data_IF_819886963064
#
_entry.id   IF_819886963064
#
_cell.length_a   1.000
_cell.length_b   1.000
_cell.length_c   1.000
_cell.angle_alpha   90.00
_cell.angle_beta   90.00
_cell.angle_gamma   90.00
#
_symmetry.space_group_name_H-M   'P 1'
#
loop_
_entity.id
_entity.type
_entity.pdbx_description
1 polymer ?
#
# COMPACT_ATOMS: atom_id res chain seq x y z
N UNK A 1 -0.29 -8.27 -58.63
CA UNK A 1 0.61 -9.00 -57.79
C UNK A 1 0.82 -7.66 -56.41
N UNK A 2 -0.42 -6.92 -56.02
CA UNK A 2 -0.47 -6.02 -54.81
C UNK A 2 -1.47 -6.40 -53.85
N UNK A 3 -2.33 -7.64 -54.20
CA UNK A 3 -3.70 -7.82 -53.51
C UNK A 3 -3.36 -8.74 -52.56
N UNK A 4 -2.00 -9.63 -52.29
CA UNK A 4 -1.83 -10.43 -51.13
C UNK A 4 -1.12 -9.56 -49.93
N UNK A 5 -0.47 -8.60 -50.09
CA UNK A 5 0.30 -8.11 -48.67
C UNK A 5 -0.90 -7.38 -47.85
N UNK A 6 -1.74 -6.99 -48.18
CA UNK A 6 -2.66 -6.29 -47.73
C UNK A 6 -3.76 -7.48 -46.25
N UNK A 7 -4.03 -8.61 -47.02
CA UNK A 7 -4.58 -9.69 -46.10
C UNK A 7 -3.64 -10.29 -44.63
N UNK A 8 -2.55 -10.19 -45.00
CA UNK A 8 -1.26 -10.87 -44.36
C UNK A 8 -1.26 -9.76 -43.06
N UNK A 9 -1.17 -8.34 -43.26
CA UNK A 9 -1.35 -7.56 -42.08
C UNK A 9 -2.78 -7.33 -41.29
N UNK A 10 -3.80 -7.24 -41.95
CA UNK A 10 -4.97 -7.53 -41.04
C UNK A 10 -5.14 -8.81 -40.15
N UNK A 11 -4.75 -9.61 -41.00
CA UNK A 11 -4.43 -10.72 -39.78
C UNK A 11 -3.98 -10.66 -38.52
N UNK A 12 -2.56 -10.24 -38.62
CA UNK A 12 -1.79 -9.82 -37.32
C UNK A 12 -2.26 -8.92 -37.13
N UNK A 13 -2.60 -7.64 -37.38
CA UNK A 13 -3.18 -6.91 -35.70
C UNK A 13 -4.41 -7.10 -35.51
N UNK A 14 -5.34 -7.92 -35.82
CA UNK A 14 -5.92 -8.87 -34.89
C UNK A 14 -6.05 -9.78 -34.51
N UNK A 15 -4.85 -10.43 -34.71
CA UNK A 15 -3.98 -11.59 -33.86
C UNK A 15 -3.76 -10.97 -32.79
N UNK A 16 -2.68 -10.10 -33.15
CA UNK A 16 -2.45 -8.90 -31.70
C UNK A 16 -3.41 -8.55 -30.81
N UNK A 17 -4.17 -7.92 -31.66
CA UNK A 17 -5.32 -7.13 -30.53
C UNK A 17 -6.35 -8.38 -29.83
N UNK A 18 -6.15 -9.62 -30.45
CA UNK A 18 -7.06 -10.74 -29.81
C UNK A 18 -6.14 -10.89 -28.79
N UNK A 19 -4.70 -11.24 -28.36
CA UNK A 19 -3.71 -11.33 -27.70
C UNK A 19 -4.00 -10.31 -26.51
N UNK A 20 -3.69 -9.51 -26.79
CA UNK A 20 -3.82 -8.61 -26.09
C UNK A 20 -4.58 -8.39 -25.05
N UNK A 21 -6.18 -8.36 -26.31
CA UNK A 21 -7.58 -8.46 -25.76
C UNK A 21 -7.56 -9.56 -24.30
N UNK A 22 -7.05 -10.79 -25.06
CA UNK A 22 -6.77 -11.81 -23.93
C UNK A 22 -6.21 -11.87 -22.90
N UNK A 23 -5.50 -11.04 -22.64
CA UNK A 23 -4.24 -11.08 -21.45
C UNK A 23 -4.88 -9.98 -20.89
N UNK A 24 -5.33 -8.89 -21.41
CA UNK A 24 -5.60 -7.84 -20.56
C UNK A 24 -6.98 -8.16 -19.71
N UNK A 25 -7.89 -8.80 -20.35
CA UNK A 25 -8.79 -9.74 -19.87
C UNK A 25 -8.73 -10.59 -18.83
N UNK A 26 -7.68 -11.53 -19.28
CA UNK A 26 -7.12 -12.39 -18.07
C UNK A 26 -6.65 -11.78 -16.80
N UNK A 27 -5.79 -10.75 -16.81
CA UNK A 27 -5.61 -9.98 -15.97
C UNK A 27 -6.34 -9.03 -14.94
N UNK A 28 -7.29 -8.62 -15.98
CA UNK A 28 -8.72 -8.10 -15.30
C UNK A 28 -9.37 -9.40 -14.40
N UNK A 29 -10.07 -10.29 -14.84
CA UNK A 29 -9.85 -11.71 -14.59
C UNK A 29 -9.65 -12.18 -13.05
N UNK A 30 -8.18 -12.33 -13.52
CA UNK A 30 -7.34 -12.45 -12.18
C UNK A 30 -7.47 -11.66 -11.02
N UNK A 31 -7.64 -10.28 -11.54
CA UNK A 31 -8.09 -8.91 -10.40
C UNK A 31 -9.38 -9.02 -9.84
N UNK A 32 -10.10 -9.43 -10.58
CA UNK A 32 -11.33 -9.56 -9.52
C UNK A 32 -11.78 -10.48 -8.50
N UNK A 33 -11.08 -11.32 -8.38
CA UNK A 33 -10.83 -12.51 -7.49
C UNK A 33 -10.46 -11.94 -6.33
N UNK A 34 -9.42 -10.58 -6.21
CA UNK A 34 -9.13 -10.09 -5.24
C UNK A 34 -9.79 -9.00 -4.69
N UNK A 35 -10.13 -9.89 -3.07
CA UNK A 35 -11.28 -9.00 -2.07
C UNK A 35 -10.20 -8.39 -1.22
N UNK A 36 -10.88 -7.36 -0.75
CA UNK A 36 -10.16 -6.15 0.13
C UNK A 36 -10.98 -6.55 1.29
N UNK A 37 -10.94 -6.84 2.13
CA UNK A 37 -11.41 -6.18 3.76
C UNK A 37 -10.58 -6.10 4.83
N UNK A 38 -11.21 -5.94 5.96
CA UNK A 38 -10.66 -5.58 7.38
C UNK A 38 -9.59 -7.20 7.75
N UNK A 39 -8.60 -6.66 8.11
CA UNK A 39 -7.91 -7.51 9.02
C UNK A 39 -8.52 -8.19 9.90
N UNK A 40 -8.25 -9.63 10.23
CA UNK A 40 -8.54 -10.20 11.40
C UNK A 40 -7.56 -10.65 11.84
N UNK A 41 -7.48 -10.74 13.34
CA UNK A 41 -6.46 -11.32 14.08
C UNK A 41 -5.86 -12.34 13.74
N UNK A 42 -6.36 -13.19 13.17
CA UNK A 42 -5.71 -14.25 12.97
C UNK A 42 -5.14 -14.18 11.36
N UNK A 43 -5.22 -13.02 10.80
CA UNK A 43 -4.27 -12.67 9.72
C UNK A 43 -2.53 -12.21 10.17
N UNK A 44 -2.41 -12.30 11.60
CA UNK A 44 -1.36 -11.51 11.38
C UNK A 44 0.14 -12.99 11.23
N UNK A 45 -0.18 -14.23 11.06
CA UNK A 45 0.81 -15.12 10.63
C UNK A 45 1.16 -14.71 9.33
N UNK A 46 0.34 -14.57 8.44
CA UNK A 46 0.35 -14.45 6.67
C UNK A 46 0.94 -12.77 6.92
N UNK A 47 0.87 -11.81 7.63
CA UNK A 47 1.00 -10.17 7.57
C UNK A 47 2.51 -10.53 7.91
N UNK A 48 2.77 -11.08 9.20
CA UNK A 48 4.49 -11.47 9.46
C UNK A 48 5.14 -11.79 8.63
N UNK A 49 4.57 -12.66 7.67
CA UNK A 49 5.30 -13.92 6.51
C UNK A 49 5.35 -12.53 5.38
N UNK A 50 4.65 -12.16 5.48
CA UNK A 50 4.97 -11.09 3.84
C UNK A 50 6.25 -10.08 5.07
N UNK A 51 5.73 -9.27 5.98
CA UNK A 51 6.62 -8.25 6.69
C UNK A 51 8.05 -8.69 6.99
N UNK A 52 8.14 -10.26 7.42
CA UNK A 52 9.74 -10.67 7.01
C UNK A 52 10.83 -10.31 6.20
N UNK A 53 10.13 -10.53 5.04
CA UNK A 53 11.08 -10.31 3.61
C UNK A 53 11.87 -8.96 4.03
N UNK A 54 10.88 -7.79 4.39
CA UNK A 54 11.49 -6.12 4.16
C UNK A 54 12.13 -6.14 5.28
N UNK A 55 12.36 -6.65 6.40
CA UNK A 55 13.14 -6.84 7.87
C UNK A 55 14.29 -7.30 7.62
N UNK A 56 14.20 -8.52 6.59
CA UNK A 56 15.82 -9.46 6.59
C UNK A 56 16.48 -8.54 5.12
N UNK A 57 15.67 -8.46 4.33
CA UNK A 57 16.20 -7.87 3.22
C UNK A 57 16.38 -6.36 2.92
N UNK A 58 15.74 -5.68 3.30
CA UNK A 58 15.36 -4.53 2.82
C UNK A 58 15.62 -3.30 4.28
N UNK A 59 16.23 -2.14 3.72
CA UNK A 59 15.71 -0.76 5.03
C UNK A 59 14.48 -0.31 4.52
N UNK A 60 13.81 -0.84 3.68
CA UNK A 60 12.34 -0.36 3.89
C UNK A 60 11.48 0.03 5.02
N UNK A 61 12.01 -0.97 6.28
CA UNK A 61 11.89 -1.06 7.45
C UNK A 61 13.22 -1.04 8.42
N UNK A 62 12.85 -0.19 8.96
CA UNK A 62 14.03 -0.68 10.50
C UNK A 62 13.98 -1.16 11.67
N UNK A 63 13.62 -1.79 11.51
CA UNK A 63 13.74 -3.24 12.42
C UNK A 63 14.64 -4.30 11.77
N UNK A 64 15.27 -4.30 12.95
CA UNK A 64 16.12 -5.29 12.75
C UNK A 64 16.22 -6.76 13.00
N UNK A 65 15.09 -6.99 13.87
CA UNK A 65 14.12 -8.43 14.41
C UNK A 65 12.88 -8.70 13.57
N UNK A 66 12.54 -9.88 12.86
CA UNK A 66 11.19 -9.89 12.81
C UNK A 66 10.10 -9.94 14.29
N UNK A 67 9.46 -9.49 14.33
CA UNK A 67 7.99 -9.68 15.05
C UNK A 67 7.63 -11.37 15.25
N UNK A 68 7.73 -11.59 16.17
CA UNK A 68 6.48 -12.53 16.57
C UNK A 68 5.45 -12.51 15.71
N UNK A 69 4.70 -13.34 15.25
CA UNK A 69 3.04 -13.40 14.87
C UNK A 69 2.34 -12.79 16.25
N UNK A 70 2.66 -13.27 17.11
CA UNK A 70 1.84 -12.45 18.67
C UNK A 70 1.99 -11.46 18.49
N UNK A 71 3.31 -11.24 18.43
CA UNK A 71 3.58 -9.09 18.94
C UNK A 71 3.18 -8.03 17.18
N UNK A 72 2.89 -9.22 16.65
CA UNK A 72 2.44 -8.55 15.16
C UNK A 72 0.68 -8.84 15.40
N UNK A 73 0.15 -9.93 15.62
CA UNK A 73 -1.51 -9.76 16.01
C UNK A 73 -1.63 -8.41 17.43
N UNK A 74 -0.74 -8.03 18.29
CA UNK A 74 -0.99 -6.86 19.10
C UNK A 74 -1.09 -5.67 18.80
N UNK A 75 0.34 -5.66 17.48
CA UNK A 75 0.05 -4.32 16.86
C UNK A 75 -1.22 -4.22 16.23
N UNK A 76 -1.65 -5.19 15.54
CA UNK A 76 -3.09 -5.19 14.87
C UNK A 76 -4.33 -4.68 15.51
N UNK A 77 -4.43 -5.19 16.86
CA UNK A 77 -5.11 -5.23 17.14
C UNK A 77 -5.55 -3.44 18.16
N UNK A 78 -3.78 -3.04 18.70
CA UNK A 78 -3.97 -1.79 18.48
C UNK A 78 -4.33 -0.40 17.41
N UNK A 79 -3.66 -0.67 16.77
CA UNK A 79 -4.04 -0.31 15.15
C UNK A 79 -5.79 -0.48 14.95
N UNK A 80 -6.68 -1.46 15.19
CA UNK A 80 -7.84 -1.76 14.81
C UNK A 80 -8.71 -0.99 15.36
N UNK A 81 -8.07 -0.55 16.87
CA UNK A 81 -9.21 0.01 17.70
C UNK A 81 -9.34 1.38 17.35
N UNK A 82 -8.62 2.06 16.51
CA UNK A 82 -8.97 3.41 16.07
C UNK A 82 -8.81 3.55 14.64
N UNK A 83 -7.58 2.97 13.77
CA UNK A 83 -7.63 2.98 11.86
C UNK A 83 -7.91 1.53 11.67
N UNK A 84 -7.55 1.98 10.51
CA UNK A 84 -8.29 0.55 9.30
C UNK A 84 -6.91 0.53 9.02
N UNK A 85 -7.06 -1.56 9.21
CA UNK A 85 -6.24 -2.17 8.63
C UNK A 85 -6.78 -2.98 7.98
N UNK A 86 -6.42 -3.25 6.78
CA UNK A 86 -7.17 -3.60 5.56
C UNK A 86 -6.19 -4.78 4.95
N UNK A 87 -6.39 -5.80 4.21
CA UNK A 87 -5.74 -6.80 3.76
C UNK A 87 -6.50 -7.23 2.24
N UNK A 88 -5.33 -7.42 1.07
CA UNK A 88 -5.89 -8.20 -0.09
C UNK A 88 -5.48 -9.40 0.14
N UNK A 89 -7.10 -9.90 -0.18
CA UNK A 89 -6.89 -11.44 -0.45
C UNK A 89 -7.47 -12.19 -1.33
N UNK A 90 -6.43 -13.35 -1.75
CA UNK A 90 -7.08 -14.52 -2.99
C UNK A 90 -7.23 -15.51 -2.44
N UNK A 91 -8.31 -16.31 -2.39
CA UNK A 91 -7.87 -18.46 -1.98
C UNK A 91 -7.15 -18.15 -0.84
N UNK A 92 -7.70 -17.64 -0.11
CA UNK A 92 -7.23 -17.68 1.77
C UNK A 92 -6.06 -17.12 1.88
N UNK A 93 -5.16 -16.37 1.07
CA UNK A 93 -3.78 -15.96 0.95
C UNK A 93 -4.17 -15.03 0.82
N UNK A 94 -3.19 -14.00 1.59
CA UNK A 94 -2.94 -12.61 1.99
C UNK A 94 -1.76 -12.46 0.87
N UNK A 95 -2.17 -11.49 0.22
CA UNK A 95 -1.30 -10.38 -0.88
C UNK A 95 -0.24 -9.40 -0.67
N UNK A 96 -1.32 -8.98 0.01
CA UNK A 96 -0.32 -7.50 0.70
C UNK A 96 -1.89 -6.93 1.85
N UNK A 97 -1.48 -5.99 2.41
CA UNK A 97 -1.87 -4.79 3.56
C UNK A 97 -1.56 -3.73 3.63
N UNK A 98 -2.26 -3.07 4.05
CA UNK A 98 -2.11 -1.21 4.40
C UNK A 98 -2.82 -1.17 5.50
N UNK A 99 -1.98 -0.33 6.33
CA UNK A 99 -3.01 0.87 7.27
C UNK A 99 -2.70 1.71 7.91
N UNK A 100 -3.31 2.75 8.55
CA UNK A 100 -2.64 3.69 8.77
C UNK A 100 -2.41 3.88 10.61
N UNK A 101 -1.87 4.70 11.35
CA UNK A 101 -0.99 4.89 11.94
C UNK A 101 -1.17 6.21 12.53
N UNK A 102 -1.27 6.61 14.12
CA UNK A 102 -1.18 7.82 14.78
C UNK A 102 -0.08 8.60 14.06
N UNK A 103 0.41 9.86 13.64
CA UNK A 103 1.14 10.32 13.41
C UNK A 103 2.09 11.06 13.94
N UNK A 104 1.39 11.39 15.61
CA UNK A 104 1.97 11.77 16.68
C UNK A 104 1.22 11.64 17.58
N UNK A 105 1.35 11.47 18.83
CA UNK A 105 0.81 11.42 20.45
C UNK A 105 -0.34 12.39 20.87
N UNK A 106 -0.15 14.08 20.14
CA UNK A 106 -1.19 14.73 21.44
C UNK A 106 -2.25 14.93 20.38
N UNK A 107 -3.60 14.83 20.73
CA UNK A 107 -4.72 14.56 19.59
C UNK A 107 -5.04 16.22 18.82
N UNK A 108 -4.61 16.98 19.45
CA UNK A 108 -4.18 17.95 17.59
C UNK A 108 -3.90 17.72 16.71
N UNK A 109 -3.20 16.44 16.47
CA UNK A 109 -2.53 15.78 15.37
C UNK A 109 -3.17 14.65 14.80
N UNK A 110 -4.75 14.38 15.64
CA UNK A 110 -5.49 13.16 15.30
C UNK A 110 -6.24 13.28 14.00
N UNK A 111 -6.62 14.54 13.32
CA UNK A 111 -6.79 14.06 11.19
C UNK A 111 -5.68 14.11 10.90
N UNK A 112 -4.04 13.77 11.22
CA UNK A 112 -3.37 13.75 10.28
C UNK A 112 -2.52 11.70 10.82
N UNK A 113 -2.32 10.79 9.78
CA UNK A 113 -1.95 9.86 9.64
C UNK A 113 -0.90 9.27 8.79
N UNK A 114 -0.30 8.34 9.84
CA UNK A 114 1.37 8.15 9.04
C UNK A 114 0.17 6.66 8.18
N UNK A 115 0.66 6.12 7.15
CA UNK A 115 0.39 5.01 5.56
C UNK A 115 1.17 4.33 5.51
N UNK A 116 0.74 3.09 5.81
CA UNK A 116 2.07 1.93 5.73
C UNK A 116 0.72 0.94 4.45
N UNK A 117 1.88 0.34 3.56
CA UNK A 117 1.61 -0.80 3.34
C UNK A 117 2.92 -1.87 2.45
N UNK A 118 2.35 -3.29 2.24
CA UNK A 118 3.30 -4.28 2.25
C UNK A 118 2.73 -5.48 1.27
N UNK A 119 3.41 -5.69 0.22
CA UNK A 119 2.96 -6.51 -0.37
C UNK A 119 3.38 -8.04 -0.54
N UNK A 120 3.01 -9.06 -0.64
CA UNK A 120 4.16 -10.38 -1.12
C UNK A 120 4.74 -9.73 -2.42
N UNK A 121 6.17 -10.65 -2.52
CA UNK A 121 7.04 -9.99 -3.43
C UNK A 121 6.02 -10.76 -5.29
N UNK A 122 5.38 -11.58 -4.68
CA UNK A 122 4.84 -12.15 -6.24
C UNK A 122 3.17 -11.22 -6.62
N UNK A 123 2.96 -10.47 -5.71
CA UNK A 123 2.10 -9.55 -6.26
C UNK A 123 2.40 -8.20 -6.35
N UNK A 124 3.44 -7.87 -6.48
CA UNK A 124 3.43 -6.52 -6.96
C UNK A 124 3.54 -6.76 -8.53
N UNK A 125 2.84 -5.31 -8.98
CA UNK A 125 2.77 -4.67 -10.06
C UNK A 125 1.38 -4.85 -10.69
N UNK A 126 0.45 -6.04 -9.91
CA UNK A 126 -0.79 -6.05 -10.37
C UNK A 126 -2.16 -4.98 -9.73
N UNK A 127 -1.60 -4.07 -9.62
CA UNK A 127 -2.33 -2.75 -8.66
C UNK A 127 -3.03 -3.23 -7.63
N UNK A 128 -2.44 -4.33 -6.69
CA UNK A 128 -3.07 -4.41 -5.26
C UNK A 128 -2.47 -2.98 -4.60
N UNK A 129 -1.79 -2.64 -4.40
CA UNK A 129 -1.55 -1.90 -3.34
C UNK A 129 -1.85 -0.32 -4.15
N UNK A 130 -2.13 -0.11 -4.58
CA UNK A 130 -3.35 1.05 -5.46
C UNK A 130 -4.74 0.88 -5.11
N UNK A 131 -4.93 -0.31 -5.08
CA UNK A 131 -6.35 -0.36 -4.38
C UNK A 131 -6.15 -0.23 -3.41
N UNK A 132 -5.43 -1.05 -2.34
CA UNK A 132 -5.54 -0.72 -1.13
C UNK A 132 -5.29 0.60 -0.45
N UNK A 133 -4.44 1.51 -1.10
CA UNK A 133 -4.46 3.35 -1.04
C UNK A 133 -5.66 3.52 -1.30
N UNK A 134 -6.14 2.98 -2.28
CA UNK A 134 -7.70 3.87 -2.39
C UNK A 134 -8.61 3.50 -1.58
N UNK A 135 -8.98 2.45 -0.97
CA UNK A 135 -9.91 1.62 0.32
C UNK A 135 -9.56 2.61 1.11
N UNK A 136 -8.22 2.45 1.92
CA UNK A 136 -7.75 2.82 2.76
C UNK A 136 -7.84 4.64 3.11
N UNK A 137 -7.70 5.27 1.92
CA UNK A 137 -8.31 6.55 1.77
C UNK A 137 -9.54 6.98 2.20
N UNK A 138 -10.37 5.94 1.33
CA UNK A 138 -11.98 6.34 1.29
C UNK A 138 -12.41 6.26 2.55
N UNK A 139 -11.89 4.97 3.86
CA UNK A 139 -11.80 4.60 5.19
C UNK A 139 -11.47 5.84 5.81
N UNK A 140 -10.71 6.25 5.61
CA UNK A 140 -9.86 7.52 6.21
C UNK A 140 -10.59 8.67 6.20
N UNK A 141 -11.10 8.73 4.91
CA UNK A 141 -12.04 10.48 5.05
C UNK A 141 -13.16 10.12 5.48
N UNK A 142 -14.06 8.89 5.57
CA UNK A 142 -14.96 8.87 6.30
C UNK A 142 -14.72 8.84 8.21
N UNK A 143 -14.07 8.79 7.91
CA UNK A 143 -13.36 8.48 10.18
C UNK A 143 -12.75 10.13 10.08
N UNK A 144 -13.07 11.49 9.16
CA UNK A 144 -12.36 12.48 9.42
C UNK A 144 -10.97 13.29 9.70
N UNK A 145 -10.40 12.19 8.97
CA UNK A 145 -9.10 12.26 8.65
C UNK A 145 -8.63 13.30 7.13
N UNK A 146 -7.78 14.10 7.29
CA UNK A 146 -7.63 15.49 6.20
C UNK A 146 -6.03 15.45 5.51
N UNK A 147 -5.38 14.35 6.48
CA UNK A 147 -3.93 14.47 5.42
C UNK A 147 -3.38 13.12 5.74
N UNK A 148 -2.62 12.14 5.11
CA UNK A 148 -2.08 11.34 4.81
C UNK A 148 -0.52 11.19 4.95
N UNK A 149 0.41 10.43 5.61
CA UNK A 149 2.12 11.03 5.55
C UNK A 149 2.35 9.91 5.22
N UNK A 150 3.62 9.48 4.04
CA UNK A 150 4.19 8.43 4.40
C UNK A 150 5.63 8.50 4.44
N UNK A 151 6.27 7.80 5.05
CA UNK A 151 7.75 7.92 5.61
C UNK A 151 8.70 6.69 4.82
N UNK A 152 9.25 7.19 3.49
CA UNK A 152 9.98 6.26 2.83
C UNK A 152 11.38 6.55 2.95
N UNK A 153 12.28 4.92 2.93
CA UNK A 153 13.53 5.24 3.51
C UNK A 153 13.98 5.25 1.67
N UNK A 154 14.80 5.72 1.48
CA UNK A 154 15.66 6.13 -0.03
C UNK A 154 16.97 4.84 -0.20
N UNK A 155 16.81 4.63 -1.38
CA UNK A 155 18.23 3.32 -1.70
C UNK A 155 19.05 3.96 -2.04
N UNK A 156 20.24 3.08 -1.51
CA UNK A 156 21.84 3.65 -1.03
C UNK A 156 22.52 3.04 -2.48
N UNK A 157 22.15 1.81 -2.58
CA UNK A 157 22.65 1.26 -4.08
C UNK A 157 21.60 0.43 -5.16
N UNK A 158 22.56 0.36 -6.87
CA UNK A 158 21.64 0.17 -7.66
C UNK A 158 20.69 -0.94 -7.56
N UNK A 159 21.04 -1.72 -6.96
CA UNK A 159 20.09 -3.29 -6.38
C UNK A 159 19.13 -2.73 -5.56
N UNK A 160 19.16 -1.82 -5.26
CA UNK A 160 18.15 -1.16 -4.05
C UNK A 160 16.93 -0.86 -4.84
N UNK A 161 17.70 0.32 -6.11
CA UNK A 161 16.72 1.10 -6.87
C UNK A 161 15.72 0.19 -7.54
N UNK A 162 16.17 -0.92 -7.72
CA UNK A 162 14.94 -2.09 -8.00
C UNK A 162 13.99 -2.72 -7.45
N UNK A 163 14.15 -3.01 -5.90
CA UNK A 163 13.40 -3.09 -4.83
C UNK A 163 12.20 -2.11 -4.16
N UNK A 164 13.19 -0.58 -4.06
CA UNK A 164 12.59 0.38 -3.56
C UNK A 164 11.76 1.59 -4.07
N UNK A 165 10.41 1.19 -5.16
CA UNK A 165 9.68 1.85 -5.74
C UNK A 165 8.86 2.29 -4.80
N UNK A 166 8.89 2.78 -3.93
CA UNK A 166 7.83 3.53 -3.20
C UNK A 166 7.71 5.09 -3.36
N UNK A 167 8.73 5.82 -3.81
CA UNK A 167 8.39 6.79 -4.15
C UNK A 167 7.62 7.39 -5.11
N UNK A 168 8.18 6.87 -6.23
CA UNK A 168 7.35 6.39 -7.66
C UNK A 168 6.01 5.84 -7.44
N UNK A 169 5.56 5.25 -6.05
CA UNK A 169 4.10 4.77 -6.39
C UNK A 169 3.44 5.73 -5.20
N UNK A 170 3.72 6.50 -5.04
CA UNK A 170 3.22 7.20 -3.99
C UNK A 170 3.13 8.72 -4.53
N UNK A 171 4.22 9.11 -5.51
CA UNK A 171 3.47 9.93 -6.26
C UNK A 171 2.27 9.38 -7.14
N UNK A 172 2.45 8.76 -8.11
CA UNK A 172 1.43 8.15 -8.68
C UNK A 172 0.28 7.81 -7.86
N UNK A 173 0.04 7.58 -6.66
CA UNK A 173 -1.25 7.57 -6.08
C UNK A 173 -1.14 9.27 -5.15
N UNK A 174 -1.06 9.95 -5.82
CA UNK A 174 -1.07 11.98 -5.30
C UNK A 174 -0.27 12.38 -4.30
N UNK A 175 0.88 11.62 -3.59
CA UNK A 175 0.94 11.98 -2.61
C UNK A 175 2.13 13.53 -3.23
N UNK A 176 2.60 14.12 -2.39
CA UNK A 176 3.88 15.06 -2.84
C UNK A 176 4.74 14.87 -1.48
N UNK A 177 5.90 15.49 -1.99
CA UNK A 177 7.43 15.15 -1.20
C UNK A 177 7.43 16.82 -0.37
N UNK A 178 7.61 15.97 0.88
CA UNK A 178 7.42 17.15 1.90
C UNK A 178 8.65 17.57 2.37
N UNK A 179 9.63 16.48 2.45
CA UNK A 179 10.92 17.18 2.63
C UNK A 179 12.16 15.77 2.55
N UNK A 180 13.78 15.97 2.78
CA UNK A 180 14.13 14.97 3.35
C UNK A 180 14.94 14.64 4.27
N UNK A 181 14.92 13.81 5.11
CA UNK A 181 16.14 13.27 6.43
C UNK A 181 17.13 12.89 6.46
N UNK A 182 18.24 13.15 5.83
CA UNK A 182 19.43 12.67 5.59
C UNK A 182 19.86 11.99 7.19
N UNK A 183 20.46 10.61 6.75
CA UNK A 183 21.15 9.73 7.72
C UNK A 183 19.93 9.51 8.89
N UNK A 184 18.60 8.87 8.47
CA UNK A 184 17.76 8.77 9.45
C UNK A 184 17.70 7.31 10.08
N UNK A 185 18.43 6.79 9.50
CA UNK A 185 18.08 5.53 10.03
C UNK A 185 19.48 4.53 9.45
N UNK A 186 19.83 3.85 10.47
CA UNK A 186 21.26 3.01 10.47
C UNK A 186 20.73 1.04 10.43
N UNK A 187 21.04 0.84 9.07
CA UNK A 187 20.88 -0.61 8.91
C UNK A 187 21.56 -1.16 7.65
N UNK A 188 22.19 -2.44 7.96
CA UNK A 188 23.20 -3.34 6.96
C UNK A 188 24.45 -2.51 7.11
N UNK A 189 25.12 -1.73 8.04
CA UNK A 189 26.44 -1.16 8.28
C UNK A 189 26.15 0.13 7.85
N UNK A 190 25.22 0.56 7.04
CA UNK A 190 24.90 1.76 6.27
C UNK A 190 24.15 2.87 7.02
N UNK A 191 24.33 3.99 6.54
CA UNK A 191 23.26 5.35 7.17
C UNK A 191 22.18 5.28 6.02
N UNK A 192 21.02 5.59 6.00
CA UNK A 192 19.96 5.88 4.95
C UNK A 192 19.21 7.30 5.05
N UNK A 193 19.15 7.65 4.06
CA UNK A 193 18.03 9.03 4.06
C UNK A 193 16.49 8.83 3.90
N UNK A 194 15.81 9.45 4.75
CA UNK A 194 14.26 9.17 4.30
C UNK A 194 13.53 10.24 3.81
N UNK A 195 12.83 10.14 3.24
CA UNK A 195 11.88 11.14 2.68
C UNK A 195 10.53 11.14 3.52
N UNK A 196 9.58 12.61 2.86
CA UNK A 196 8.40 12.38 3.77
C UNK A 196 7.46 12.93 2.53
N UNK A 197 6.75 12.33 2.43
CA UNK A 197 5.45 12.56 1.54
C UNK A 197 4.16 12.52 2.22
N UNK A 198 2.81 13.65 1.71
CA UNK A 198 1.95 13.82 2.20
C UNK A 198 0.71 13.80 1.33
N UNK A 199 -0.15 13.67 1.36
CA UNK A 199 -1.21 14.04 0.51
C UNK A 199 -2.16 14.62 0.97
N UNK A 200 -3.27 15.45 0.92
CA UNK A 200 -4.57 16.10 1.38
C UNK A 200 -5.63 14.68 0.60
N UNK A 201 -6.34 14.44 1.57
CA UNK A 201 -7.59 13.06 1.07
C UNK A 201 -9.06 13.86 1.57
N UNK A 202 -8.57 14.64 2.53
CA UNK A 202 -9.84 15.85 2.97
C UNK A 202 -9.55 17.53 2.67
N UNK A 203 -10.71 18.27 2.94
CA UNK A 203 -10.26 19.41 3.42
C UNK A 203 -10.33 19.94 4.56
N UNK A 204 -9.48 20.77 4.96
CA UNK A 204 -9.96 21.40 5.91
C UNK A 204 -10.21 22.53 6.62
N UNK A 205 -11.64 22.28 7.05
CA UNK A 205 -12.84 23.56 7.86
C UNK A 205 -12.66 23.48 9.34
N UNK A 206 -13.08 24.55 9.80
CA UNK A 206 -13.34 25.44 10.81
C UNK A 206 -14.70 24.36 11.28
N UNK A 207 -14.38 24.00 12.65
CA UNK A 207 -15.37 23.00 13.79
C UNK A 207 -16.00 22.06 13.27
N UNK A 208 -14.56 21.23 12.85
CA UNK A 208 -14.89 20.19 11.99
C UNK A 208 -15.40 19.11 13.24
N UNK A 209 -16.26 18.09 12.85
CA UNK A 209 -16.54 17.16 14.13
C UNK A 209 -15.53 16.11 14.60
N UNK A 210 -15.86 15.06 15.82
CA UNK A 210 -14.48 14.70 16.32
C UNK A 210 -14.43 13.69 15.20
N UNK A 211 -12.79 12.91 15.03
CA UNK A 211 -12.48 12.11 14.26
C UNK A 211 -13.13 10.67 14.67
N UNK A 212 -13.42 9.87 14.33
CA UNK A 212 -14.62 8.37 14.17
C UNK A 212 -13.44 7.75 14.30
N UNK A 213 -13.50 6.62 14.86
CA UNK A 213 -13.10 5.10 15.13
C UNK A 213 -13.31 4.35 13.51
N UNK A 214 -12.45 3.41 13.51
CA UNK A 214 -13.14 2.38 12.09
C UNK A 214 -13.93 1.79 12.42
N UNK A 215 -14.56 1.54 13.61
CA UNK A 215 -15.54 0.78 13.87
C UNK A 215 -16.83 1.34 13.88
N UNK A 216 -16.37 2.16 13.73
CA UNK A 216 -17.97 3.51 13.43
C UNK A 216 -18.29 3.74 12.16
N UNK A 217 -17.06 3.44 11.18
CA UNK A 217 -17.11 3.78 9.78
C UNK A 217 -17.30 2.25 8.87
N UNK A 218 -16.50 1.37 8.98
CA UNK A 218 -16.19 0.16 8.97
C UNK A 218 -17.49 -0.56 7.67
N UNK A 219 -18.96 -0.41 8.20
CA UNK A 219 -19.53 -1.24 7.38
C UNK A 219 -20.02 -0.24 6.27
N UNK A 220 -20.00 0.95 6.20
CA UNK A 220 -20.35 1.99 5.29
C UNK A 220 -19.39 0.81 3.64
N UNK A 221 -18.06 0.69 4.09
CA UNK A 221 -17.32 -0.28 3.11
C UNK A 221 -17.62 -1.69 3.02
N UNK A 222 -18.67 -2.74 3.42
CA UNK A 222 -18.54 -3.68 3.33
C UNK A 222 -17.05 -4.45 3.83
N UNK A 223 -16.60 -3.53 5.31
CA UNK A 223 -15.03 -3.95 5.54
C UNK A 223 -15.07 -4.42 7.05
#
# INVERSE_FOLDING_TARGET
MLFWNLKFGLDVYLLYDTIIFGEIFSEVLEMSDIILRAARLEDAEQCTGIYSYYVKNTAITYEYDVPSAEEFRDRMADTLAKYPFIVAEKDGKILGYCYAGRFKKRAAYDRMVETTVYLDLNARGAGIGRRLYEMLEEVLKAQGIIKTLAVITLPTTEEEKTVYKSVGFHERNGYKLLGKISCSGYKFGRWYDTVLMDKFIGRPVENMPPVKTFDEVRKQFSL
#
